data_IF_041578812021
#
_entry.id   IF_041578812021
#
_cell.length_a   1.000
_cell.length_b   1.000
_cell.length_c   1.000
_cell.angle_alpha   90.00
_cell.angle_beta   90.00
_cell.angle_gamma   90.00
#
_symmetry.space_group_name_H-M   'P 1'
#
loop_
_entity.id
_entity.type
_entity.pdbx_description
1 polymer ?
#
# COMPACT_ATOMS: atom_id res chain seq x y z
N UNK A 1 86.95 16.10 -25.24
CA UNK A 1 85.96 15.83 -25.51
C UNK A 1 85.03 15.01 -24.29
N UNK A 2 84.46 15.96 -23.56
CA UNK A 2 83.17 15.16 -22.18
C UNK A 2 82.72 14.01 -22.35
N UNK A 3 82.84 12.88 -22.10
CA UNK A 3 81.79 11.91 -21.97
C UNK A 3 80.80 12.07 -20.70
N UNK A 4 79.27 12.19 -21.10
CA UNK A 4 78.16 12.26 -20.28
C UNK A 4 77.63 10.75 -20.10
N UNK A 5 77.42 10.25 -19.11
CA UNK A 5 77.11 8.94 -18.82
C UNK A 5 76.15 9.31 -18.74
N UNK A 6 74.79 8.19 -19.33
CA UNK A 6 73.40 8.43 -18.76
C UNK A 6 72.96 7.64 -18.34
N UNK A 7 72.37 8.18 -16.75
CA UNK A 7 72.15 6.97 -15.52
C UNK A 7 70.18 6.86 -16.01
N UNK A 8 70.65 5.38 -16.03
CA UNK A 8 69.12 4.90 -16.42
C UNK A 8 68.37 4.62 -15.38
N UNK A 9 67.15 4.91 -14.75
CA UNK A 9 66.28 5.00 -13.17
C UNK A 9 65.31 4.40 -13.83
N UNK A 10 65.40 3.30 -13.66
CA UNK A 10 64.01 2.42 -13.41
C UNK A 10 63.18 2.46 -12.06
N UNK A 11 61.62 3.78 -12.93
CA UNK A 11 60.83 3.69 -12.41
C UNK A 11 59.71 2.48 -12.03
N UNK A 12 59.78 1.83 -10.90
CA UNK A 12 58.92 0.71 -10.44
C UNK A 12 57.39 1.40 -10.45
N UNK A 13 56.55 1.21 -11.20
CA UNK A 13 54.99 1.62 -10.98
C UNK A 13 54.59 0.51 -10.12
N UNK A 14 54.16 0.61 -8.86
CA UNK A 14 53.10 -0.23 -8.21
C UNK A 14 52.00 0.51 -8.75
N UNK A 15 51.45 -0.21 -9.52
CA UNK A 15 49.85 -0.17 -9.26
C UNK A 15 49.16 -0.82 -8.36
N UNK A 16 48.18 0.34 -7.74
CA UNK A 16 47.59 0.24 -6.59
C UNK A 16 46.38 -1.53 -6.64
N UNK A 17 46.80 -2.28 -5.89
CA UNK A 17 45.39 -3.09 -6.25
C UNK A 17 44.56 -2.64 -5.70
N UNK A 18 43.61 -1.88 -6.36
CA UNK A 18 42.16 -2.07 -5.56
C UNK A 18 41.86 -3.24 -4.92
N UNK A 19 41.54 -3.31 -3.83
CA UNK A 19 41.30 -4.29 -2.97
C UNK A 19 39.89 -4.24 -3.32
N UNK A 20 38.78 -4.96 -4.07
CA UNK A 20 37.38 -5.21 -4.12
C UNK A 20 36.75 -5.84 -3.03
N UNK A 21 36.67 -5.14 -2.10
CA UNK A 21 35.92 -5.78 -0.76
C UNK A 21 34.51 -5.95 -1.50
N UNK A 22 33.97 -7.59 -1.09
CA UNK A 22 33.12 -7.61 -1.76
C UNK A 22 32.07 -7.07 -0.61
N UNK A 23 30.91 -6.34 -1.25
CA UNK A 23 29.73 -5.76 0.18
C UNK A 23 28.91 -6.87 0.86
N UNK A 24 29.77 -6.56 2.16
CA UNK A 24 29.28 -7.25 3.55
C UNK A 24 27.73 -7.69 3.12
N UNK A 25 27.37 -8.85 3.21
CA UNK A 25 26.11 -8.90 3.45
C UNK A 25 25.17 -8.39 4.64
N UNK A 26 23.96 -7.36 3.77
CA UNK A 26 23.00 -6.86 5.30
C UNK A 26 22.79 -8.03 6.33
N UNK A 27 22.97 -7.31 6.80
CA UNK A 27 22.59 -8.27 8.62
C UNK A 27 21.55 -7.54 9.26
N UNK A 28 20.63 -8.53 9.65
CA UNK A 28 19.71 -8.07 10.60
C UNK A 28 19.93 -7.13 11.40
N UNK A 29 19.36 -6.34 11.69
CA UNK A 29 19.14 -5.36 12.86
C UNK A 29 19.15 -5.95 14.46
N UNK A 30 19.52 -5.28 15.55
CA UNK A 30 19.14 -5.72 16.83
C UNK A 30 17.81 -5.80 16.58
N UNK A 31 17.13 -6.78 17.21
CA UNK A 31 15.47 -6.71 17.89
C UNK A 31 14.49 -6.97 16.80
N UNK A 32 13.27 -6.45 16.70
CA UNK A 32 11.92 -6.83 15.85
C UNK A 32 11.31 -5.99 16.04
N UNK A 33 10.53 -5.11 15.05
CA UNK A 33 9.88 -4.55 14.73
C UNK A 33 8.37 -5.42 14.48
N UNK A 34 7.39 -5.22 15.35
CA UNK A 34 5.80 -6.03 15.23
C UNK A 34 4.62 -4.75 14.76
N UNK A 35 3.86 -5.00 13.51
CA UNK A 35 3.27 -4.29 12.82
C UNK A 35 1.98 -5.49 12.81
N UNK A 36 0.83 -4.78 13.83
CA UNK A 36 -0.49 -5.60 13.65
C UNK A 36 -1.58 -4.66 13.20
N UNK A 37 -2.28 -5.03 11.92
CA UNK A 37 -3.34 -4.45 12.01
C UNK A 37 -4.14 -5.57 12.25
N UNK A 38 -5.40 -4.90 13.07
CA UNK A 38 -6.00 -4.86 14.23
C UNK A 38 -7.37 -5.47 13.52
N UNK A 39 -8.12 -6.75 14.03
CA UNK A 39 -8.95 -6.68 13.68
C UNK A 39 -10.23 -6.42 14.73
N UNK A 40 -10.87 -5.10 14.19
CA UNK A 40 -11.39 -3.81 14.54
C UNK A 40 -12.87 -4.12 13.85
N UNK A 41 -12.88 -5.06 13.29
CA UNK A 41 -14.09 -5.08 12.35
C UNK A 41 -14.45 -3.73 10.86
N UNK A 42 -15.30 -3.51 10.51
CA UNK A 42 -15.25 -2.17 9.45
C UNK A 42 -14.50 -1.36 9.94
N UNK A 43 -13.20 -0.90 9.70
CA UNK A 43 -12.27 -0.06 9.68
C UNK A 43 -10.91 -0.23 9.97
N UNK A 44 -10.03 0.76 10.69
CA UNK A 44 -8.39 0.70 11.00
C UNK A 44 -8.11 0.62 12.14
N UNK A 45 -7.30 0.16 12.64
CA UNK A 45 -6.15 0.44 13.63
C UNK A 45 -5.12 -0.46 13.74
N UNK A 46 -4.35 0.36 13.57
CA UNK A 46 -2.32 -0.63 13.00
C UNK A 46 -1.63 -0.09 14.23
N UNK A 47 -1.40 -1.37 15.39
CA UNK A 47 -0.26 -1.19 16.19
C UNK A 47 0.61 -1.22 15.82
N UNK A 48 2.07 -0.35 15.83
CA UNK A 48 3.47 -0.64 15.64
C UNK A 48 4.25 -0.47 16.95
N UNK A 49 5.04 -1.59 16.95
CA UNK A 49 6.02 -1.68 18.06
C UNK A 49 7.46 -2.15 17.64
N UNK A 50 8.33 -0.72 18.49
CA UNK A 50 9.60 -0.92 18.07
C UNK A 50 10.29 -2.29 18.75
N UNK A 51 11.50 -2.49 18.01
CA UNK A 51 12.19 -3.38 19.13
C UNK A 51 12.97 -2.70 20.66
N UNK A 52 12.68 -1.61 20.51
CA UNK A 52 13.07 -0.92 22.09
C UNK A 52 11.73 -0.59 22.77
N UNK A 53 10.57 -1.61 22.06
CA UNK A 53 9.00 -1.62 23.39
C UNK A 53 8.41 -0.22 22.88
N UNK A 54 8.92 1.04 21.84
CA UNK A 54 7.90 2.09 21.60
C UNK A 54 6.88 1.61 20.85
N UNK A 55 6.02 2.37 20.87
CA UNK A 55 4.25 1.74 20.54
C UNK A 55 3.47 2.70 19.54
N UNK A 56 3.28 2.97 18.36
CA UNK A 56 2.40 3.91 17.99
C UNK A 56 1.00 3.27 17.32
N UNK A 57 -0.21 3.70 17.99
CA UNK A 57 -0.88 3.30 17.13
C UNK A 57 -2.08 4.09 15.85
N UNK A 58 -2.27 3.59 15.05
CA UNK A 58 -2.32 4.44 13.41
C UNK A 58 -3.88 4.12 13.35
N UNK A 59 -4.35 5.09 13.60
CA UNK A 59 -6.21 4.99 13.69
C UNK A 59 -6.94 4.11 14.67
N UNK A 60 -7.90 3.83 15.14
CA UNK A 60 -8.18 3.29 16.20
C UNK A 60 -10.08 2.84 16.16
N UNK A 61 -9.91 2.55 15.04
CA UNK A 61 -11.24 1.61 14.42
C UNK A 61 -12.46 2.55 14.75
N UNK A 62 -13.87 2.01 14.95
CA UNK A 62 -14.82 2.28 15.44
C UNK A 62 -14.72 1.82 16.68
N UNK A 63 -15.95 2.95 17.79
CA UNK A 63 -15.39 2.95 19.21
C UNK A 63 -15.40 1.99 20.03
N UNK A 64 -15.81 0.56 19.28
CA UNK A 64 -16.11 -0.90 20.17
C UNK A 64 -14.98 -1.28 20.42
N UNK A 65 -14.54 -1.88 21.55
CA UNK A 65 -13.27 -2.74 22.16
C UNK A 65 -11.97 -2.51 21.70
N UNK A 66 -11.06 -1.25 21.60
CA UNK A 66 -10.52 -0.92 21.17
C UNK A 66 -9.47 -0.98 22.12
N UNK A 67 -9.52 -0.20 22.91
CA UNK A 67 -8.70 -0.66 24.65
C UNK A 67 -8.35 -1.82 25.12
N UNK A 68 -9.79 -2.70 25.08
CA UNK A 68 -9.67 -4.17 25.23
C UNK A 68 -8.72 -4.76 24.63
N UNK A 69 -9.15 -4.52 22.67
CA UNK A 69 -8.12 -5.36 22.36
C UNK A 69 -6.37 -4.62 22.36
N UNK A 70 -5.95 -4.05 22.92
CA UNK A 70 -4.51 -2.70 22.91
C UNK A 70 -4.13 -3.99 24.27
N UNK A 71 -5.20 -4.03 25.05
CA UNK A 71 -4.85 -4.48 26.46
C UNK A 71 -4.70 -5.51 26.48
N UNK A 72 -4.99 -6.31 25.53
CA UNK A 72 -5.23 -7.93 25.18
C UNK A 72 -3.59 -7.91 24.18
N UNK A 73 -3.69 -7.18 23.68
CA UNK A 73 -1.61 -7.00 22.53
C UNK A 73 -0.72 -6.63 23.35
N UNK A 74 -1.10 -6.50 24.85
CA UNK A 74 0.04 -6.20 25.49
C UNK A 74 0.69 -4.58 25.81
N UNK A 75 -0.17 -3.47 25.24
CA UNK A 75 -0.26 -2.05 24.83
C UNK A 75 -0.23 -2.13 26.45
N UNK A 76 0.82 -1.50 27.18
CA UNK A 76 0.55 -0.39 28.32
C UNK A 76 1.13 0.80 28.68
N UNK A 77 1.59 1.54 27.03
CA UNK A 77 1.40 2.89 26.55
C UNK A 77 1.87 3.03 25.45
N UNK A 78 1.53 4.28 24.80
CA UNK A 78 1.31 4.57 23.79
C UNK A 78 2.52 5.92 23.15
N UNK A 79 3.83 5.98 22.61
CA UNK A 79 4.27 7.10 22.59
C UNK A 79 3.61 7.99 21.20
N UNK A 80 3.05 7.23 20.88
CA UNK A 80 2.28 8.43 18.97
C UNK A 80 1.11 7.42 18.77
N UNK A 81 -0.15 8.57 19.28
CA UNK A 81 -1.71 7.84 18.40
C UNK A 81 -1.71 8.50 17.17
N UNK A 82 -2.09 8.35 15.84
CA UNK A 82 -2.40 9.08 14.93
C UNK A 82 -3.81 8.75 14.32
N UNK A 83 -4.53 9.92 13.66
CA UNK A 83 -6.02 10.01 12.99
C UNK A 83 -5.78 10.40 11.58
N UNK A 84 -5.82 9.41 10.78
CA UNK A 84 -5.59 9.58 8.92
C UNK A 84 -6.74 10.21 8.56
N UNK A 85 -7.86 10.18 8.79
CA UNK A 85 -9.01 10.80 8.31
C UNK A 85 -10.04 10.75 9.79
N UNK A 86 -11.18 11.83 8.85
CA UNK A 86 -12.24 11.85 9.99
C UNK A 86 -13.68 11.01 9.78
N UNK A 87 -13.09 9.75 9.32
CA UNK A 87 -14.36 8.88 9.18
C UNK A 87 -14.33 8.14 10.79
N UNK A 88 -15.39 7.62 10.93
CA UNK A 88 -15.78 7.14 12.26
C UNK A 88 -14.84 6.08 12.47
N UNK A 89 -14.82 4.82 11.33
CA UNK A 89 -14.72 3.29 11.07
C UNK A 89 -12.53 3.88 11.30
N UNK A 90 -12.50 5.01 11.56
CA UNK A 90 -10.76 5.26 11.76
C UNK A 90 -10.32 5.92 12.98
N UNK A 91 -11.13 7.16 13.29
CA UNK A 91 -10.73 7.80 14.46
C UNK A 91 -11.75 7.41 15.78
N UNK A 92 -13.29 6.25 15.50
CA UNK A 92 -13.94 6.11 16.20
C UNK A 92 -13.71 5.98 17.94
N UNK A 93 -12.69 5.37 18.09
CA UNK A 93 -12.08 4.50 19.65
C UNK A 93 -10.98 5.15 19.85
N UNK A 94 -10.93 6.71 19.14
CA UNK A 94 -9.79 7.34 19.35
C UNK A 94 -9.96 8.49 20.96
N UNK A 95 -11.43 8.66 21.23
CA UNK A 95 -11.47 9.37 22.84
C UNK A 95 -11.75 8.21 24.13
N UNK A 96 -11.66 6.99 23.30
CA UNK A 96 -11.21 5.87 24.67
C UNK A 96 -9.71 5.41 24.75
N UNK A 97 -9.40 5.18 23.83
CA UNK A 97 -7.57 5.75 23.39
C UNK A 97 -7.06 6.61 24.60
N UNK A 98 -7.24 7.88 24.30
CA UNK A 98 -6.82 8.69 24.66
C UNK A 98 -6.74 8.75 26.26
N UNK A 99 -8.60 8.58 26.55
CA UNK A 99 -8.82 8.35 28.43
C UNK A 99 -7.81 7.56 28.31
N UNK A 100 -7.95 6.17 28.32
CA UNK A 100 -6.99 4.96 29.00
C UNK A 100 -5.35 5.18 28.93
N UNK A 101 -4.79 5.42 27.53
CA UNK A 101 -3.29 5.20 27.76
C UNK A 101 -2.85 6.62 28.06
N UNK A 102 -3.44 8.42 27.09
CA UNK A 102 -2.97 9.04 27.37
C UNK A 102 -1.58 9.24 27.09
N UNK A 103 -1.83 9.34 25.11
CA UNK A 103 -0.28 9.07 24.59
C UNK A 103 0.93 10.52 24.13
N UNK A 104 1.74 9.72 24.41
CA UNK A 104 3.26 11.52 24.22
C UNK A 104 2.45 12.12 23.41
N UNK A 105 1.88 11.99 21.72
CA UNK A 105 2.32 12.62 20.89
C UNK A 105 0.44 12.14 20.05
N UNK A 106 0.31 13.44 19.99
CA UNK A 106 -1.13 13.14 18.85
C UNK A 106 -0.96 13.93 17.58
N UNK A 107 -1.33 12.90 16.33
CA UNK A 107 -0.87 13.13 15.26
C UNK A 107 -2.49 13.29 14.35
N UNK A 108 -2.85 13.98 13.57
CA UNK A 108 -4.20 13.71 12.49
C UNK A 108 -3.78 14.55 11.76
N UNK A 109 -5.07 14.67 10.22
CA UNK A 109 -4.56 15.38 9.49
C UNK A 109 -5.28 16.53 9.43
N UNK A 110 -4.31 17.63 8.41
CA UNK A 110 -4.53 18.54 8.35
C UNK A 110 -5.91 19.26 8.09
N UNK A 111 -7.05 18.41 7.75
CA UNK A 111 -8.05 18.86 6.92
C UNK A 111 -8.96 19.08 8.08
N UNK A 112 -9.85 20.43 7.69
CA UNK A 112 -10.87 20.98 8.84
C UNK A 112 -12.01 20.13 8.90
N UNK A 113 -12.49 19.72 9.71
CA UNK A 113 -14.04 18.81 10.45
C UNK A 113 -14.41 19.42 11.07
N UNK A 114 -15.59 19.66 11.18
CA UNK A 114 -16.69 20.06 12.03
C UNK A 114 -17.79 19.38 12.84
N UNK A 115 -17.56 17.96 12.41
CA UNK A 115 -17.96 16.82 13.25
C UNK A 115 -18.10 17.28 14.88
N UNK A 116 -19.22 17.45 15.48
CA UNK A 116 -19.24 17.13 17.06
C UNK A 116 -18.10 16.31 18.09
N UNK A 117 -18.71 15.32 17.29
CA UNK A 117 -18.00 13.98 18.28
C UNK A 117 -16.10 14.15 17.66
N UNK A 118 -15.98 14.49 16.92
CA UNK A 118 -14.64 14.96 16.55
C UNK A 118 -13.63 16.02 17.07
N UNK A 119 -15.11 17.18 17.13
CA UNK A 119 -14.25 18.47 17.84
C UNK A 119 -14.39 17.90 19.73
N UNK A 120 -15.11 17.16 19.71
CA UNK A 120 -14.70 16.47 21.54
C UNK A 120 -13.51 16.00 21.32
N UNK A 121 -13.38 15.11 20.99
CA UNK A 121 -12.01 14.75 20.26
C UNK A 121 -10.98 15.74 20.60
N UNK A 122 -10.84 16.58 20.03
CA UNK A 122 -9.92 17.46 19.60
C UNK A 122 -9.45 18.48 21.36
N UNK A 123 -10.75 18.61 22.17
CA UNK A 123 -10.95 19.24 22.74
C UNK A 123 -10.06 18.50 24.11
N UNK A 124 -10.74 17.12 23.97
CA UNK A 124 -9.89 16.02 24.77
C UNK A 124 -8.37 15.57 25.07
N UNK A 125 -8.21 15.79 23.40
CA UNK A 125 -6.23 15.88 23.48
C UNK A 125 -6.24 17.28 24.43
N UNK A 126 -6.87 18.44 23.69
CA UNK A 126 -5.99 19.65 24.20
C UNK A 126 -6.09 19.55 26.23
N UNK A 127 -7.34 19.17 26.27
CA UNK A 127 -7.42 19.48 27.51
C UNK A 127 -6.66 18.18 28.44
N UNK A 128 -6.21 17.25 28.21
CA UNK A 128 -5.01 16.15 28.72
C UNK A 128 -3.90 16.43 28.26
N UNK A 129 -4.09 17.83 27.91
CA UNK A 129 -2.33 18.15 27.50
C UNK A 129 -1.65 17.53 26.40
N UNK A 130 -2.27 16.77 25.44
CA UNK A 130 -1.39 16.47 24.71
C UNK A 130 -0.77 16.79 23.74
N UNK A 131 0.89 16.72 23.20
CA UNK A 131 1.04 17.71 21.87
C UNK A 131 0.35 17.23 20.38
N UNK A 132 0.13 17.85 20.71
CA UNK A 132 -0.31 17.74 18.81
C UNK A 132 0.37 18.22 17.81
N UNK A 133 0.33 17.33 16.91
CA UNK A 133 1.39 17.51 15.92
C UNK A 133 0.87 17.55 14.42
N UNK A 134 0.91 17.59 13.62
CA UNK A 134 0.20 17.60 12.21
C UNK A 134 0.97 17.14 10.48
N UNK A 135 1.10 16.96 9.86
CA UNK A 135 1.63 16.84 8.33
C UNK A 135 2.45 18.13 8.12
N UNK A 136 2.86 18.13 7.07
CA UNK A 136 3.84 19.28 6.71
C UNK A 136 4.02 19.54 5.05
N UNK A 137 4.23 20.57 4.59
CA UNK A 137 4.52 20.10 3.28
C UNK A 137 6.01 19.39 2.79
N UNK A 138 6.84 19.12 3.58
CA UNK A 138 7.86 18.09 3.44
C UNK A 138 6.97 16.53 4.31
N UNK A 139 8.13 15.97 3.96
CA UNK A 139 8.22 14.56 4.68
C UNK A 139 8.26 14.52 5.87
N UNK A 140 7.51 14.66 7.15
CA UNK A 140 7.98 14.81 8.21
C UNK A 140 7.93 13.06 8.76
N UNK A 141 10.06 13.02 9.43
CA UNK A 141 10.36 11.74 10.01
C UNK A 141 9.80 11.75 11.65
N UNK A 142 9.32 10.61 12.23
CA UNK A 142 9.32 10.68 13.55
C UNK A 142 9.84 8.99 13.84
N UNK A 143 10.91 9.12 14.78
CA UNK A 143 11.81 8.35 15.11
C UNK A 143 10.97 7.23 16.21
N UNK A 144 10.57 6.12 16.15
CA UNK A 144 10.28 5.16 17.36
C UNK A 144 10.66 4.35 17.53
N UNK A 145 12.16 4.68 18.31
CA UNK A 145 12.95 4.39 18.25
C UNK A 145 14.18 3.67 17.05
N UNK A 146 14.15 2.48 16.61
CA UNK A 146 14.80 2.45 15.48
C UNK A 146 13.94 2.18 14.16
N UNK A 147 12.72 2.33 14.50
CA UNK A 147 11.46 2.40 13.69
C UNK A 147 11.86 3.59 12.92
N UNK A 148 11.45 3.89 11.83
CA UNK A 148 11.07 5.48 11.52
C UNK A 148 9.63 5.54 10.75
N UNK A 149 8.69 6.40 10.99
CA UNK A 149 7.59 6.69 10.34
C UNK A 149 7.82 7.98 9.44
N UNK A 150 7.81 7.87 8.78
CA UNK A 150 7.77 8.86 7.71
C UNK A 150 6.41 9.20 7.08
N UNK A 151 5.52 10.77 7.90
CA UNK A 151 4.35 10.84 7.38
C UNK A 151 4.89 11.47 5.56
N UNK A 152 3.55 11.23 5.46
CA UNK A 152 3.80 11.88 3.91
C UNK A 152 3.27 13.29 3.83
N UNK A 153 4.00 14.07 3.11
CA UNK A 153 3.47 15.46 2.90
C UNK A 153 2.16 15.75 3.02
N UNK A 154 1.06 16.11 3.27
CA UNK A 154 -0.51 16.12 2.85
C UNK A 154 -0.92 16.71 1.77
N UNK A 155 -1.99 16.02 1.37
CA UNK A 155 -2.44 16.43 -0.07
C UNK A 155 -3.16 17.81 0.26
N UNK A 156 -3.59 18.44 -0.71
CA UNK A 156 -4.53 19.58 -1.03
C UNK A 156 -6.26 19.02 -0.70
N UNK A 157 -6.30 19.91 0.64
CA UNK A 157 -7.57 19.51 1.14
C UNK A 157 -8.45 19.34 0.35
N UNK A 158 -9.70 18.11 0.25
CA UNK A 158 -10.41 17.76 -0.21
C UNK A 158 -11.30 17.63 0.36
N UNK A 159 -12.49 18.86 0.10
CA UNK A 159 -13.65 19.39 1.01
C UNK A 159 -15.08 18.49 0.85
N UNK A 160 -14.90 17.80 -0.57
CA UNK A 160 -16.17 17.06 -1.18
C UNK A 160 -15.76 15.13 -0.56
N UNK A 161 -14.38 15.06 -0.61
CA UNK A 161 -14.01 13.86 -0.39
C UNK A 161 -13.34 13.38 0.67
N UNK A 162 -13.54 13.10 1.98
CA UNK A 162 -12.78 13.44 3.35
C UNK A 162 -11.85 12.35 3.20
N UNK A 163 -12.02 11.09 2.49
CA UNK A 163 -10.76 9.62 2.22
C UNK A 163 -9.79 10.77 1.63
N UNK A 164 -9.76 11.42 0.83
CA UNK A 164 -8.76 12.26 0.63
C UNK A 164 -8.01 13.24 1.13
N UNK A 165 -8.30 13.12 2.36
CA UNK A 165 -7.81 14.15 3.36
C UNK A 165 -7.18 12.97 4.56
N UNK A 166 -6.36 11.83 3.97
CA UNK A 166 -5.91 11.00 4.75
C UNK A 166 -4.27 11.40 4.78
N UNK A 167 -3.97 10.92 5.99
CA UNK A 167 -2.31 10.90 6.54
C UNK A 167 -1.59 9.40 5.99
N UNK A 168 -1.21 9.46 4.46
CA UNK A 168 0.11 8.84 4.03
C UNK A 168 1.42 8.35 5.32
N UNK A 169 1.24 7.20 5.44
CA UNK A 169 2.80 7.14 6.26
C UNK A 169 3.52 5.01 6.03
N UNK A 170 4.99 6.11 5.68
CA UNK A 170 5.69 5.02 5.20
C UNK A 170 6.12 4.07 6.86
N UNK A 171 6.48 2.92 7.12
CA UNK A 171 7.10 2.86 8.25
C UNK A 171 8.44 1.90 7.55
N UNK A 172 9.83 2.36 7.92
CA UNK A 172 11.14 1.94 7.88
C UNK A 172 11.69 0.84 9.24
N UNK A 173 12.07 0.14 8.40
CA UNK A 173 12.91 -0.42 9.65
C UNK A 173 13.92 -2.03 8.81
N UNK A 174 15.30 -1.22 8.49
CA UNK A 174 16.32 -1.80 7.71
C UNK A 174 15.77 -1.79 6.15
N UNK A 175 15.39 -3.34 5.30
CA UNK A 175 15.26 -3.68 4.41
C UNK A 175 13.90 -4.02 4.75
N UNK A 176 12.72 -3.91 5.76
CA UNK A 176 11.60 -4.35 5.91
C UNK A 176 10.83 -2.76 5.84
N UNK A 177 9.26 -3.02 5.48
CA UNK A 177 8.63 -1.65 5.36
C UNK A 177 7.15 -1.49 4.84
N UNK A 178 6.58 -0.49 5.74
CA UNK A 178 5.30 -0.73 5.06
C UNK A 178 4.37 0.71 4.71
N UNK A 179 3.68 0.76 4.10
CA UNK A 179 2.88 1.86 3.51
C UNK A 179 1.25 1.31 3.64
N UNK A 180 0.81 2.37 4.82
CA UNK A 180 -0.23 2.59 5.56
C UNK A 180 -0.82 4.18 4.77
N UNK A 181 -1.61 3.86 3.84
CA UNK A 181 -2.37 5.06 2.95
C UNK A 181 -4.08 5.64 3.23
N UNK A 182 -4.35 5.23 4.74
CA UNK A 182 -5.47 5.42 5.51
C UNK A 182 -6.47 5.12 4.06
N UNK A 183 -7.35 6.23 3.99
CA UNK A 183 -8.13 5.64 3.21
C UNK A 183 -8.52 6.35 1.90
N UNK A 184 -6.99 6.82 1.16
CA UNK A 184 -6.74 7.75 0.16
C UNK A 184 -6.91 7.11 -1.28
N UNK A 185 -8.07 8.12 -1.98
CA UNK A 185 -8.31 7.62 -3.44
C UNK A 185 -7.36 8.06 -4.40
N UNK A 186 -8.14 7.85 -5.48
CA UNK A 186 -7.23 7.83 -7.10
C UNK A 186 -6.40 9.78 -6.36
N UNK A 187 -7.60 10.61 -6.51
CA UNK A 187 -6.80 11.53 -6.18
C UNK A 187 -5.42 12.30 -5.47
N UNK A 188 -6.03 11.93 -3.86
CA UNK A 188 -4.48 11.99 -3.13
C UNK A 188 -3.61 11.43 -3.23
N UNK A 189 -3.72 9.96 -3.73
CA UNK A 189 -2.90 8.86 -3.93
C UNK A 189 -1.62 9.53 -5.37
N UNK A 190 -2.47 9.99 -6.58
CA UNK A 190 -1.66 10.55 -7.47
C UNK A 190 -1.06 11.97 -6.82
N UNK A 191 -1.56 12.61 -6.17
CA UNK A 191 -0.23 13.88 -5.64
C UNK A 191 0.57 13.08 -5.17
N UNK A 192 0.77 12.17 -4.34
CA UNK A 192 1.62 11.25 -3.53
C UNK A 192 2.67 10.96 -4.66
N UNK A 193 2.12 10.43 -5.39
CA UNK A 193 2.79 9.74 -6.64
C UNK A 193 3.85 11.23 -7.75
N UNK A 194 3.22 11.67 -7.69
CA UNK A 194 3.93 13.00 -8.12
C UNK A 194 4.95 13.66 -7.25
N UNK A 195 4.71 13.45 -5.83
CA UNK A 195 5.42 14.69 -4.85
C UNK A 195 6.29 14.40 -3.91
N UNK A 196 5.91 12.67 -3.57
CA UNK A 196 6.61 12.32 -2.68
C UNK A 196 6.82 10.72 -3.54
N UNK A 197 7.05 10.37 -4.56
CA UNK A 197 7.39 8.83 -5.02
C UNK A 197 7.96 8.25 -4.81
N UNK A 198 9.15 8.35 -4.09
CA UNK A 198 10.25 7.67 -3.50
C UNK A 198 9.57 7.50 -1.70
N UNK A 199 8.56 7.84 -1.16
CA UNK A 199 7.87 7.15 0.01
C UNK A 199 6.76 6.00 -0.40
N UNK A 200 6.02 6.43 -1.41
CA UNK A 200 5.22 5.05 -2.60
C UNK A 200 5.79 3.87 -2.54
N UNK A 201 7.26 4.13 -3.26
CA UNK A 201 7.94 3.00 -3.66
C UNK A 201 8.45 2.18 -3.03
N UNK A 202 8.52 0.75 -4.08
CA UNK A 202 8.95 -0.22 -2.89
C UNK A 202 8.57 -0.63 -1.48
N UNK A 203 7.14 -0.74 -1.17
CA UNK A 203 6.70 -1.54 0.21
C UNK A 203 7.07 -2.92 0.48
N UNK A 204 7.34 -3.26 1.63
CA UNK A 204 7.41 -5.01 1.76
C UNK A 204 5.79 -5.31 2.24
N UNK A 205 4.60 -4.54 2.87
CA UNK A 205 3.79 -4.72 3.04
C UNK A 205 2.98 -3.16 2.62
N UNK A 206 1.72 -3.26 1.79
CA UNK A 206 0.51 -2.55 1.49
C UNK A 206 -0.66 -2.59 2.52
N UNK A 207 -0.94 -2.02 3.48
CA UNK A 207 -2.53 -1.99 3.51
C UNK A 207 -3.51 -1.10 2.47
N UNK A 208 -3.74 -1.70 2.26
CA UNK A 208 -4.93 -1.26 0.67
C UNK A 208 -5.57 -0.14 1.52
N UNK A 209 -5.53 0.80 0.69
CA UNK A 209 -6.34 2.14 0.80
C UNK A 209 -7.81 1.89 0.75
N UNK A 210 -8.60 2.67 1.31
CA UNK A 210 -9.90 2.41 1.74
C UNK A 210 -10.83 1.07 1.28
N UNK A 211 -10.07 0.15 2.83
CA UNK A 211 -10.42 -0.97 3.02
C UNK A 211 -10.31 -2.52 1.89
N UNK A 212 -9.70 -1.90 0.39
CA UNK A 212 -9.34 -2.16 -0.49
C UNK A 212 -10.66 -2.01 -1.48
N UNK A 213 -11.08 -1.08 -1.16
CA UNK A 213 -12.47 0.02 -2.68
C UNK A 213 -11.54 0.28 -4.00
N UNK A 214 -12.55 -0.02 -4.59
CA UNK A 214 -12.39 -0.11 -5.96
C UNK A 214 -11.59 1.74 -6.62
N UNK A 215 -11.85 2.23 -6.17
CA UNK A 215 -10.56 3.59 -5.44
C UNK A 215 -9.85 3.93 -4.68
N UNK A 216 -9.49 3.08 -3.84
CA UNK A 216 -8.24 2.72 -3.38
C UNK A 216 -6.81 2.48 -3.55
N UNK A 217 -6.94 1.58 -5.03
CA UNK A 217 -6.00 1.11 -5.66
C UNK A 217 -6.58 0.62 -6.73
N UNK A 218 -4.89 0.73 -7.72
CA UNK A 218 -5.09 0.64 -9.03
C UNK A 218 -3.93 -0.22 -9.88
N UNK A 219 -3.48 -0.38 -11.05
CA UNK A 219 -2.41 -0.75 -11.51
C UNK A 219 -1.12 -0.20 -11.33
N UNK A 220 -1.09 1.57 -11.86
CA UNK A 220 0.03 2.49 -11.53
C UNK A 220 0.58 2.12 -10.18
N UNK A 221 -0.15 2.47 -9.02
CA UNK A 221 0.39 2.31 -7.72
C UNK A 221 0.52 0.40 -7.37
N UNK A 222 -0.17 -0.09 -7.80
CA UNK A 222 0.48 -1.48 -7.59
C UNK A 222 2.27 -1.49 -8.36
N UNK A 223 2.28 -1.17 -9.39
CA UNK A 223 3.67 -0.36 -10.34
C UNK A 223 5.19 0.66 -9.18
N UNK A 224 4.22 1.27 -8.86
CA UNK A 224 5.05 2.12 -7.67
C UNK A 224 5.84 1.28 -6.34
N UNK A 225 4.16 1.02 -5.69
CA UNK A 225 4.61 0.66 -4.44
C UNK A 225 5.39 -0.96 -3.91
N UNK A 226 4.52 -2.01 -5.37
CA UNK A 226 5.35 -3.39 -5.52
C UNK A 226 5.68 -3.85 -4.29
N UNK A 227 4.44 -4.12 -3.81
CA UNK A 227 3.76 -4.87 -2.38
C UNK A 227 4.40 -6.53 -2.63
N UNK A 228 5.55 -7.10 -1.22
CA UNK A 228 5.23 -8.30 -1.33
C UNK A 228 4.03 -9.03 -0.75
N UNK A 229 3.39 -8.59 0.00
CA UNK A 229 2.00 -8.68 0.69
C UNK A 229 0.65 -7.74 0.67
N UNK A 230 -0.02 -7.76 0.79
CA UNK A 230 -1.59 -6.35 0.76
C UNK A 230 -2.15 -7.10 1.56
N UNK A 231 -2.91 -6.60 2.66
CA UNK A 231 -3.28 -6.53 3.75
C UNK A 231 -5.06 -5.77 3.71
N UNK A 232 -6.10 -6.19 3.76
CA UNK A 232 -6.75 -5.45 3.71
C UNK A 232 -7.91 -5.18 5.09
N UNK A 233 -7.69 -3.82 5.64
CA UNK A 233 -8.21 -4.22 7.50
C UNK A 233 -10.01 -3.70 6.84
N UNK A 234 -10.98 -4.71 7.30
CA UNK A 234 -12.34 -4.79 7.20
C UNK A 234 -13.16 -5.91 8.15
N UNK A 235 -14.78 -5.40 7.91
CA UNK A 235 -15.38 -6.55 8.63
C UNK A 235 -16.07 -7.52 8.27
N UNK A 236 -16.29 -8.75 8.98
CA UNK A 236 -17.20 -9.45 8.38
C UNK A 236 -18.52 -8.81 7.83
N UNK A 237 -18.71 -9.26 6.74
CA UNK A 237 -20.51 -9.43 6.51
C UNK A 237 -20.64 -7.64 6.03
N UNK A 238 -19.17 -6.98 5.82
CA UNK A 238 -19.16 -5.42 5.83
C UNK A 238 -20.43 -4.82 4.17
N UNK A 239 -21.15 -3.86 4.75
CA UNK A 239 -21.80 -3.51 4.02
C UNK A 239 -21.27 -2.81 2.41
N UNK A 240 -20.32 -2.42 2.80
CA UNK A 240 -19.54 -1.29 1.53
C UNK A 240 -19.09 -3.04 0.42
N UNK A 241 -18.80 -4.28 0.60
CA UNK A 241 -18.65 -5.31 -0.11
C UNK A 241 -17.12 -5.29 -0.21
N UNK A 242 -16.25 -4.54 0.96
CA UNK A 242 -15.15 -4.51 0.60
C UNK A 242 -14.42 -6.13 0.72
N UNK A 243 -12.97 -5.99 0.26
CA UNK A 243 -12.41 -5.67 -0.65
C UNK A 243 -13.44 -5.90 -2.56
N UNK A 244 -13.72 -5.10 -2.65
CA UNK A 244 -13.91 -4.66 -4.15
C UNK A 244 -13.27 -6.18 -5.16
N UNK A 245 -14.33 -6.84 -5.73
CA UNK A 245 -13.78 -7.90 -6.57
C UNK A 245 -12.86 -7.34 -7.52
N UNK A 246 -12.67 -6.33 -7.94
CA UNK A 246 -11.62 -5.35 -9.10
C UNK A 246 -10.17 -5.23 -8.42
N UNK A 247 -10.24 -5.26 -6.69
CA UNK A 247 -9.34 -5.06 -6.26
C UNK A 247 -8.32 -6.15 -6.26
N UNK A 248 -9.59 -7.69 -5.84
CA UNK A 248 -9.34 -8.74 -5.59
C UNK A 248 -8.52 -9.37 -6.77
N UNK A 249 -9.27 -8.74 -7.95
CA UNK A 249 -8.58 -9.67 -9.28
C UNK A 249 -6.97 -9.03 -9.88
N UNK A 250 -7.32 -7.44 -9.54
CA UNK A 250 -5.74 -6.98 -10.18
C UNK A 250 -4.69 -7.34 -9.23
N UNK A 251 -4.77 -7.55 -7.37
CA UNK A 251 -3.57 -8.20 -6.63
C UNK A 251 -3.49 -9.48 -7.10
N UNK A 252 -4.46 -10.31 -8.12
CA UNK A 252 -4.04 -11.70 -8.27
C UNK A 252 -3.55 -11.58 -9.74
N UNK A 253 -3.60 -10.37 -10.18
CA UNK A 253 -3.07 -10.58 -11.67
C UNK A 253 -1.22 -9.90 -11.45
N UNK A 254 -1.00 -9.43 -10.10
CA UNK A 254 0.13 -8.84 -9.67
C UNK A 254 1.00 -10.04 -9.10
N UNK A 255 0.74 -11.06 -8.79
CA UNK A 255 1.12 -12.50 -8.06
C UNK A 255 1.13 -11.67 -6.30
N UNK A 256 0.14 -10.73 -6.02
CA UNK A 256 0.29 -10.06 -4.41
C UNK A 256 -0.47 -10.85 -3.73
N UNK A 257 -0.26 -11.90 -2.89
CA UNK A 257 -1.14 -12.21 -1.28
C UNK A 257 -2.01 -11.38 -1.20
N UNK A 258 -3.09 -11.42 -0.60
CA UNK A 258 -3.94 -10.69 0.12
C UNK A 258 -4.48 -11.91 1.20
N UNK A 259 -4.17 -10.58 2.15
CA UNK A 259 -5.21 -11.24 3.84
C UNK A 259 -5.82 -10.51 4.07
N UNK A 260 -6.97 -10.39 5.00
CA UNK A 260 -8.40 -9.92 5.76
C UNK A 260 -8.18 -9.79 6.82
N UNK A 261 -8.75 -8.98 7.67
CA UNK A 261 -8.94 -8.75 8.87
C UNK A 261 -10.43 -10.15 9.36
N UNK A 262 -11.05 -9.85 8.21
CA UNK A 262 -12.86 -10.69 8.54
C UNK A 262 -12.41 -11.86 8.09
N UNK A 263 -11.69 -12.69 7.47
CA UNK A 263 -10.84 -14.12 7.39
C UNK A 263 -9.69 -14.90 8.06
N UNK A 264 -8.77 -13.17 8.33
CA UNK A 264 -7.52 -14.00 9.06
C UNK A 264 -7.41 -13.43 10.47
N UNK A 265 -8.07 -12.60 10.77
CA UNK A 265 -8.37 -12.33 12.32
C UNK A 265 -6.95 -10.97 12.17
N UNK A 266 -6.71 -10.73 13.49
CA UNK A 266 -5.45 -9.87 13.20
C UNK A 266 -4.24 -10.16 12.42
N UNK A 267 -3.81 -9.33 11.45
CA UNK A 267 -2.75 -9.81 10.88
C UNK A 267 -1.46 -9.06 11.41
N UNK A 268 -0.29 -9.61 11.98
CA UNK A 268 0.56 -9.30 12.78
C UNK A 268 2.08 -10.00 11.81
N UNK A 269 2.47 -8.45 11.11
CA UNK A 269 4.08 -9.00 11.03
C UNK A 269 4.97 -8.74 11.55
N UNK A 270 6.36 -9.41 11.60
CA UNK A 270 7.03 -9.31 12.40
C UNK A 270 8.82 -9.23 11.36
N UNK A 271 9.25 -8.23 11.96
CA UNK A 271 10.59 -8.42 11.39
C UNK A 271 12.00 -7.73 12.25
N UNK A 272 12.88 -8.51 11.54
CA UNK A 272 14.51 -8.18 12.20
C UNK A 272 14.86 -7.40 10.88
N UNK A 273 14.58 -6.54 9.93
CA UNK A 273 14.71 -5.61 9.34
C UNK A 273 15.13 -6.12 8.03
N UNK A 274 15.61 -7.34 7.66
CA UNK A 274 16.29 -8.33 6.97
C UNK A 274 15.10 -9.39 6.40
N UNK A 275 14.39 -10.02 7.30
CA UNK A 275 13.78 -11.04 7.33
C UNK A 275 12.39 -10.53 7.87
N UNK A 276 11.07 -11.26 7.61
CA UNK A 276 10.02 -10.36 7.73
C UNK A 276 9.06 -12.26 8.05
N UNK A 277 8.05 -12.22 8.65
CA UNK A 277 7.02 -12.91 8.79
C UNK A 277 5.54 -12.60 9.10
N UNK A 278 4.95 -12.90 8.80
CA UNK A 278 3.17 -12.95 9.37
C UNK A 278 2.45 -14.29 10.04
N UNK A 279 2.14 -13.69 11.00
CA UNK A 279 0.97 -14.43 12.02
C UNK A 279 -0.49 -13.77 11.70
N UNK A 280 -1.68 -14.84 11.63
CA UNK A 280 -2.91 -14.33 11.63
C UNK A 280 -3.50 -15.63 13.15
N UNK A 281 -4.54 -15.02 13.20
CA UNK A 281 -5.68 -15.72 14.31
C UNK A 281 -6.86 -16.11 13.66
N UNK A 282 -7.85 -17.51 13.71
CA UNK A 282 -7.25 -18.59 14.54
C UNK A 282 -6.33 -19.33 14.24
N UNK A 283 -5.34 -19.67 14.38
CA UNK A 283 -4.36 -20.66 14.08
C UNK A 283 -3.41 -20.69 13.13
N UNK A 284 -1.91 -20.96 13.22
CA UNK A 284 -1.28 -21.04 12.00
C UNK A 284 -0.19 -19.98 11.94
N UNK A 285 1.25 -20.25 12.41
CA UNK A 285 1.76 -19.26 11.57
C UNK A 285 1.93 -19.49 10.20
N UNK A 286 1.47 -19.15 9.02
CA UNK A 286 1.26 -19.67 7.93
C UNK A 286 2.65 -19.43 7.87
N UNK A 287 3.85 -20.21 7.51
CA UNK A 287 4.61 -20.35 7.20
C UNK A 287 5.84 -19.66 6.27
N UNK A 288 5.46 -18.34 5.64
CA UNK A 288 6.13 -18.05 5.07
C UNK A 288 7.67 -17.27 5.71
N UNK A 289 8.56 -18.22 6.10
CA UNK A 289 9.92 -17.98 6.19
C UNK A 289 10.32 -17.50 4.52
N UNK A 290 11.42 -16.39 4.19
CA UNK A 290 12.27 -16.02 3.20
C UNK A 290 11.69 -16.39 1.75
N UNK A 291 10.79 -14.98 1.15
CA UNK A 291 11.19 -15.16 -0.35
C UNK A 291 12.34 -14.77 -0.34
N UNK A 292 13.42 -15.95 -1.76
CA UNK A 292 14.16 -15.75 -2.13
C UNK A 292 14.14 -14.31 -3.00
N UNK A 293 14.57 -12.99 -2.78
CA UNK A 293 14.64 -12.00 -3.83
C UNK A 293 15.37 -12.35 -5.01
N UNK A 294 16.08 -13.50 -5.54
CA UNK A 294 16.70 -13.89 -6.73
C UNK A 294 15.71 -14.71 -7.56
N UNK A 295 14.44 -14.81 -7.20
CA UNK A 295 13.15 -15.60 -8.11
C UNK A 295 12.45 -14.46 -8.78
N UNK A 296 12.41 -13.09 -8.32
CA UNK A 296 11.68 -12.47 -8.82
C UNK A 296 12.62 -11.59 -9.87
N UNK A 297 13.64 -10.98 -9.69
CA UNK A 297 14.50 -10.18 -10.57
C UNK A 297 14.47 -10.81 -12.15
N UNK A 298 14.62 -12.23 -11.92
CA UNK A 298 14.59 -12.94 -13.45
C UNK A 298 12.95 -13.28 -14.16
N UNK A 299 12.16 -12.84 -13.37
CA UNK A 299 10.65 -13.03 -13.86
C UNK A 299 10.32 -11.37 -14.34
N UNK A 300 11.31 -10.46 -14.19
CA UNK A 300 11.15 -8.95 -14.94
C UNK A 300 11.55 -8.63 -16.06
N UNK A 301 12.50 -9.30 -16.24
CA UNK A 301 13.62 -9.21 -17.64
C UNK A 301 12.96 -9.53 -18.93
N UNK A 302 11.52 -10.48 -18.57
CA UNK A 302 10.80 -10.86 -19.83
C UNK A 302 9.59 -10.13 -19.69
N UNK A 303 9.05 -9.10 -18.81
CA UNK A 303 8.25 -8.48 -19.18
C UNK A 303 7.59 -6.66 -20.31
N UNK A 304 9.38 -6.85 -21.46
CA UNK A 304 8.92 -5.90 -22.15
C UNK A 304 8.87 -6.62 -23.18
N UNK A 305 8.02 -8.04 -23.40
CA UNK A 305 7.00 -8.28 -24.00
C UNK A 305 5.49 -8.10 -24.35
N UNK A 306 5.13 -7.56 -25.40
CA UNK A 306 3.63 -6.91 -24.97
C UNK A 306 2.83 -8.56 -25.13
N UNK A 307 2.02 -8.56 -24.38
CA UNK A 307 0.88 -9.87 -24.11
C UNK A 307 0.65 -10.26 -25.29
N UNK A 308 1.05 -11.39 -25.96
CA UNK A 308 0.19 -12.15 -27.05
C UNK A 308 -1.12 -12.83 -26.09
N UNK A 309 -2.37 -12.64 -26.36
CA UNK A 309 -3.62 -13.45 -25.86
C UNK A 309 -3.13 -14.71 -26.07
N UNK A 310 -3.13 -15.81 -24.40
CA UNK A 310 -2.99 -17.00 -24.46
C UNK A 310 -4.63 -17.62 -24.50
N UNK A 311 -5.44 -16.89 -25.10
CA UNK A 311 -7.28 -17.38 -24.88
C UNK A 311 -7.20 -16.48 -26.44
N UNK A 312 -7.47 -17.89 -27.68
CA UNK A 312 -8.02 -17.33 -29.13
C UNK A 312 -8.91 -16.33 -29.24
N UNK A 313 -8.81 -15.49 -30.26
CA UNK A 313 -9.19 -13.78 -30.55
C UNK A 313 -10.83 -13.99 -30.02
N UNK A 314 -11.27 -13.18 -29.74
CA UNK A 314 -12.97 -13.84 -29.14
C UNK A 314 -13.53 -13.18 -30.37
N UNK A 315 -14.52 -13.57 -30.99
CA UNK A 315 -15.22 -13.75 -32.20
C UNK A 315 -16.75 -12.77 -31.86
N UNK A 316 -16.32 -11.54 -32.24
CA UNK A 316 -17.43 -10.51 -32.19
C UNK A 316 -18.81 -10.55 -32.15
N UNK A 317 -18.89 -11.28 -33.29
CA UNK A 317 -20.13 -12.19 -33.78
C UNK A 317 -20.77 -13.38 -32.88
N UNK A 318 -20.39 -14.33 -32.35
CA UNK A 318 -20.66 -15.67 -32.11
C UNK A 318 -20.58 -15.55 -30.51
N UNK A 319 -19.25 -14.62 -29.87
CA UNK A 319 -19.26 -14.40 -28.73
C UNK A 319 -20.60 -14.73 -27.52
N UNK A 320 -20.59 -15.27 -26.38
CA UNK A 320 -21.52 -14.89 -25.54
C UNK A 320 -21.38 -13.57 -24.86
N UNK A 321 -22.49 -13.38 -24.20
CA UNK A 321 -22.35 -11.87 -23.30
C UNK A 321 -20.99 -12.13 -22.03
N UNK A 322 -20.89 -13.06 -21.76
CA UNK A 322 -19.84 -13.68 -20.99
C UNK A 322 -18.30 -13.57 -21.55
N UNK A 323 -18.20 -13.99 -22.71
CA UNK A 323 -16.84 -14.16 -23.02
C UNK A 323 -16.66 -12.81 -23.56
N UNK A 324 -17.71 -11.54 -23.71
CA UNK A 324 -17.49 -10.47 -24.52
C UNK A 324 -16.83 -9.74 -23.17
N UNK A 325 -17.18 -9.97 -22.03
CA UNK A 325 -16.71 -9.44 -20.81
C UNK A 325 -15.59 -9.37 -20.24
N UNK A 326 -14.75 -10.53 -20.89
CA UNK A 326 -13.59 -10.82 -20.68
C UNK A 326 -12.13 -10.00 -21.76
N UNK A 327 -13.36 -9.07 -22.69
CA UNK A 327 -12.25 -8.36 -23.28
C UNK A 327 -11.99 -6.64 -22.17
N UNK A 328 -10.67 -6.23 -22.12
CA UNK A 328 -10.84 -5.04 -21.46
C UNK A 328 -11.15 -4.18 -22.03
N UNK A 329 -11.99 -3.31 -20.56
CA UNK A 329 -12.83 -2.09 -21.49
C UNK A 329 -14.52 -2.31 -21.66
N UNK A 330 -14.70 -3.64 -22.03
CA UNK A 330 -15.98 -4.20 -22.12
C UNK A 330 -16.91 -4.70 -21.27
N UNK A 331 -17.34 -3.51 -20.52
CA UNK A 331 -18.27 -4.09 -19.54
C UNK A 331 -19.68 -4.94 -19.80
N UNK A 332 -20.75 -5.02 -18.93
CA UNK A 332 -21.91 -5.28 -18.89
C UNK A 332 -22.79 -4.83 -19.99
N UNK A 333 -22.87 -3.50 -19.92
CA UNK A 333 -23.55 -2.09 -21.22
C UNK A 333 -23.28 -2.77 -22.56
N UNK A 334 -21.87 -2.71 -21.98
CA UNK A 334 -21.21 -2.51 -23.77
C UNK A 334 -21.02 -3.83 -24.39
N UNK A 335 -21.18 -4.92 -23.84
CA UNK A 335 -21.22 -6.37 -24.01
C UNK A 335 -23.10 -6.40 -24.33
N UNK A 336 -24.17 -5.76 -24.18
CA UNK A 336 -25.05 -5.96 -24.31
C UNK A 336 -25.21 -5.20 -25.73
N UNK A 337 -24.93 -4.26 -25.84
CA UNK A 337 -24.81 -3.14 -27.04
C UNK A 337 -23.83 -3.48 -28.13
N UNK A 338 -22.81 -4.70 -27.81
CA UNK A 338 -22.24 -5.42 -28.75
C UNK A 338 -23.21 -6.21 -29.32
N UNK A 339 -24.18 -7.54 -28.37
CA UNK A 339 -24.93 -8.30 -28.67
C UNK A 339 -25.85 -8.12 -29.59
N UNK A 340 -26.45 -6.72 -29.50
CA UNK A 340 -27.71 -6.38 -30.49
C UNK A 340 -26.96 -5.53 -31.37
N UNK A 341 -26.10 -5.17 -31.65
CA UNK A 341 -25.21 -4.72 -32.76
C UNK A 341 -24.70 -5.37 -33.92
N UNK A 342 -24.62 -6.56 -33.76
CA UNK A 342 -24.31 -7.70 -34.57
C UNK A 342 -25.68 -8.11 -35.96
N UNK A 343 -24.81 -8.37 -37.35
CA UNK A 343 -23.37 -8.56 -37.30
C UNK A 343 -22.45 -7.32 -38.05
N UNK A 344 -21.25 -7.70 -37.14
CA UNK A 344 -19.93 -6.81 -37.99
C UNK A 344 -19.82 -7.51 -38.75
N UNK A 345 -19.34 -6.85 -39.72
CA UNK A 345 -18.31 -7.57 -41.41
C UNK A 345 -17.11 -7.66 -40.69
N UNK A 346 -16.47 -6.36 -40.01
CA UNK A 346 -14.88 -6.01 -39.41
C UNK A 346 -15.02 -5.72 -38.36
N UNK A 347 -13.92 -6.06 -37.52
CA UNK A 347 -13.59 -5.87 -36.23
C UNK A 347 -13.63 -3.92 -35.98
N UNK A 348 -13.56 -3.17 -37.26
CA UNK A 348 -13.35 -2.34 -36.71
C UNK A 348 -15.36 -1.25 -36.85
N UNK A 349 -16.30 -1.89 -37.43
CA UNK A 349 -17.55 -1.80 -37.54
C UNK A 349 -18.03 -1.63 -35.72
N UNK A 350 -17.15 -2.39 -34.94
CA UNK A 350 -17.75 -2.19 -33.56
C UNK A 350 -17.32 -0.09 -33.51
N UNK A 351 -16.92 0.84 -33.75
CA UNK A 351 -17.13 2.22 -33.88
C UNK A 351 -18.68 2.48 -33.87
N UNK A 352 -19.19 1.54 -34.43
CA UNK A 352 -20.64 1.87 -34.51
C UNK A 352 -21.50 1.74 -33.04
N UNK A 353 -21.14 1.22 -32.16
CA UNK A 353 -21.36 0.67 -31.29
C UNK A 353 -21.21 2.00 -30.24
N UNK A 354 -22.31 2.19 -29.59
CA UNK A 354 -22.21 3.97 -28.85
C UNK A 354 -21.64 3.12 -27.37
N UNK A 355 -20.33 3.97 -27.22
CA UNK A 355 -19.27 3.87 -26.37
C UNK A 355 -18.00 3.21 -26.69
N UNK A 356 -18.12 2.90 -28.15
CA UNK A 356 -16.45 2.30 -28.81
C UNK A 356 -16.46 3.08 -29.57
N UNK A 357 -15.52 4.29 -28.96
CA UNK A 357 -14.76 5.40 -30.00
C UNK A 357 -13.65 4.59 -30.08
N UNK A 358 -12.60 5.14 -31.50
CA UNK A 358 -11.69 5.01 -32.05
C UNK A 358 -10.60 4.67 -30.79
N UNK A 359 -10.66 5.10 -30.17
CA UNK A 359 -9.53 4.59 -28.74
C UNK A 359 -9.82 3.52 -28.30
N UNK A 360 -11.06 3.47 -28.17
CA UNK A 360 -11.42 2.30 -27.28
C UNK A 360 -11.30 0.78 -28.72
N UNK A 361 -11.92 1.27 -29.46
CA UNK A 361 -11.68 0.49 -30.69
C UNK A 361 -10.19 -0.35 -30.64
N UNK A 362 -9.09 0.33 -30.77
CA UNK A 362 -7.50 0.25 -30.67
C UNK A 362 -7.28 -0.57 -29.62
N UNK A 363 -7.75 -0.16 -28.46
CA UNK A 363 -7.68 -0.82 -26.91
C UNK A 363 -8.08 -2.46 -26.87
N UNK A 364 -9.28 -2.74 -27.94
CA UNK A 364 -9.99 -4.18 -28.02
C UNK A 364 -9.31 -4.99 -28.82
N UNK A 365 -8.77 -4.11 -30.56
CA UNK A 365 -8.47 -5.03 -31.61
C UNK A 365 -7.78 -6.09 -31.39
N UNK A 366 -6.76 -5.87 -30.06
CA UNK A 366 -6.05 -7.65 -30.41
C UNK A 366 -6.56 -8.32 -29.27
N UNK A 367 -7.34 -8.67 -28.79
CA UNK A 367 -8.62 -9.60 -28.13
C UNK A 367 -9.86 -9.94 -29.09
N UNK A 368 -10.08 -9.51 -30.22
CA UNK A 368 -11.04 -9.57 -30.78
C UNK A 368 -11.06 -9.98 -32.50
N UNK A 369 -11.80 -10.91 -33.52
CA UNK A 369 -11.84 -11.17 -34.88
C UNK A 369 -13.51 -10.66 -35.10
N UNK A 370 -14.09 -10.72 -36.06
CA UNK A 370 -15.53 -10.63 -36.58
C UNK A 370 -15.67 -11.88 -37.53
N UNK A 371 -14.63 -13.12 -37.62
CA UNK A 371 -14.56 -14.25 -38.50
C UNK A 371 -13.97 -15.02 -37.87
#
# INVERSE_FOLDING_TARGET
MRFVSRVVVAVCLCLPIASCAAPTPPHALPGTVTVSILDVGQGDAILIRSPEGKTALIDAGPSANIVSTLEQQGVSSLDLVVVSHHHADHYGGMDEVIRAFRPRFFLASSSSHTSEPYLKLLRLVRDRGIPAIGPTPEPRKIELGTVVLTIFPQAPNDPREENNNSVGIRVDYGRFSVLLAGDAQTQERRWWERTAPNLCADSTVLKLAHHGSRNGTDARWLDLVRPRVAVASLGKNNDYHHPHPETVELLARYDIPLLRTDRDGTVTIRSDGLHWQVFTHPDVSTGWSGFDPRRRSRARSDRHAKPTPTLGLININKASKTQLRKIPGIGQVLADRIVKGRPYRTVDDLVRVEGIGEKRLAEIRPYVRAR
#
